data_IF_104164938043
#
_entry.id   IF_104164938043
#
_cell.length_a   1.000
_cell.length_b   1.000
_cell.length_c   1.000
_cell.angle_alpha   90.00
_cell.angle_beta   90.00
_cell.angle_gamma   90.00
#
_symmetry.space_group_name_H-M   'P 1'
#
loop_
_entity.id
_entity.type
_entity.pdbx_description
1 polymer ?
#
# COMPACT_ATOMS: atom_id res chain seq x y z
N UNK A 1 -25.85 24.45 -2.57
CA UNK A 1 -25.16 23.85 -2.49
C UNK A 1 -24.24 24.41 -1.08
N UNK A 2 -23.99 23.87 0.26
CA UNK A 2 -23.17 24.49 0.96
C UNK A 2 -21.60 24.40 0.87
N UNK A 3 -20.79 25.67 1.78
CA UNK A 3 -19.43 25.34 1.60
C UNK A 3 -18.99 24.16 1.95
N UNK A 4 -19.40 23.19 3.16
CA UNK A 4 -19.02 21.55 3.16
C UNK A 4 -19.18 20.75 2.31
N UNK A 5 -20.10 20.83 0.96
CA UNK A 5 -20.20 20.16 -0.38
C UNK A 5 -18.95 20.88 -1.32
N UNK A 6 -18.59 21.84 -1.05
CA UNK A 6 -17.43 22.21 -1.94
C UNK A 6 -16.12 21.65 -1.47
N UNK A 7 -15.50 22.01 0.19
CA UNK A 7 -14.79 21.41 0.45
C UNK A 7 -14.50 19.70 -0.23
N UNK A 8 -15.81 19.40 0.61
CA UNK A 8 -15.55 17.79 0.42
C UNK A 8 -15.12 17.14 -1.30
N UNK A 9 -16.10 17.98 -1.92
CA UNK A 9 -15.42 17.93 -3.54
C UNK A 9 -14.28 18.03 -3.53
N UNK A 10 -13.45 19.02 -3.40
CA UNK A 10 -12.07 19.76 -3.54
C UNK A 10 -11.44 18.48 -2.42
N UNK A 11 -11.88 18.02 -1.69
CA UNK A 11 -10.84 17.24 -0.66
C UNK A 11 -10.78 15.87 -0.94
N UNK A 12 -11.72 15.29 -1.29
CA UNK A 12 -12.40 14.15 -2.04
C UNK A 12 -11.97 13.91 -3.27
N UNK A 13 -12.60 14.55 -4.43
CA UNK A 13 -12.82 14.61 -5.36
C UNK A 13 -11.40 15.10 -6.17
N UNK A 14 -10.82 15.29 -5.84
CA UNK A 14 -9.10 15.39 -6.50
C UNK A 14 -8.61 13.90 -5.99
N UNK A 15 -8.47 13.07 -5.60
CA UNK A 15 -7.98 11.75 -4.87
C UNK A 15 -8.66 10.84 -5.61
N UNK A 16 -9.96 10.71 -5.46
CA UNK A 16 -10.94 10.31 -6.57
C UNK A 16 -10.78 9.74 -8.07
N UNK A 17 -10.75 11.54 -8.57
CA UNK A 17 -10.40 11.61 -9.80
C UNK A 17 -9.01 10.89 -10.20
N UNK A 18 -7.95 10.76 -9.42
CA UNK A 18 -6.68 10.48 -9.57
C UNK A 18 -6.92 9.02 -9.97
N UNK A 19 -6.91 8.29 -8.86
CA UNK A 19 -7.36 7.15 -8.40
C UNK A 19 -8.56 6.20 -9.85
N UNK A 20 -9.67 7.07 -10.15
CA UNK A 20 -10.52 6.68 -11.39
C UNK A 20 -9.35 7.19 -12.71
N UNK A 21 -8.26 7.74 -12.92
CA UNK A 21 -7.44 7.88 -13.78
C UNK A 21 -6.20 6.97 -13.99
N UNK A 22 -6.14 6.42 -12.74
CA UNK A 22 -4.69 5.67 -12.63
C UNK A 22 -5.10 4.03 -11.97
N UNK A 23 -6.10 3.46 -12.77
CA UNK A 23 -6.67 2.34 -11.94
C UNK A 23 -5.20 1.36 -11.72
N UNK A 24 -4.39 0.97 -12.77
CA UNK A 24 -3.40 -0.22 -12.73
C UNK A 24 -2.56 0.75 -11.08
N UNK A 25 -1.74 1.90 -10.89
CA UNK A 25 -0.97 2.15 -10.12
C UNK A 25 -2.06 1.98 -8.40
N UNK A 26 -3.44 1.82 -8.44
CA UNK A 26 -4.08 2.26 -7.55
C UNK A 26 -4.17 0.49 -6.98
N UNK A 27 -4.40 -0.42 -7.57
CA UNK A 27 -4.19 -1.68 -7.59
C UNK A 27 -2.84 -2.32 -7.29
N UNK A 28 -1.72 -1.54 -7.66
CA UNK A 28 -0.46 -1.73 -7.09
C UNK A 28 -0.17 -1.27 -5.65
N UNK A 29 -0.85 0.05 -5.39
CA UNK A 29 -0.89 0.68 -3.78
C UNK A 29 -1.56 -0.94 -2.85
N UNK A 30 -2.68 -1.03 -3.67
CA UNK A 30 -3.62 -1.60 -2.77
C UNK A 30 -2.68 -3.22 -2.67
N UNK A 31 -2.56 -3.45 -3.68
CA UNK A 31 -1.72 -4.97 -3.72
C UNK A 31 -0.30 -4.96 -2.49
N UNK A 32 0.70 -3.83 -2.14
CA UNK A 32 1.16 -3.27 -1.43
C UNK A 32 0.73 -3.54 0.02
N UNK A 33 -0.29 -2.58 0.20
CA UNK A 33 -0.28 -2.27 1.05
C UNK A 33 -0.82 -3.88 1.89
N UNK A 34 -1.97 -4.77 1.21
CA UNK A 34 -2.02 -6.40 1.69
C UNK A 34 -0.83 -6.70 1.91
N UNK A 35 -0.27 -6.85 0.76
CA UNK A 35 1.03 -7.83 1.64
C UNK A 35 1.85 -6.95 2.47
N UNK A 36 2.05 -5.82 3.02
CA UNK A 36 2.69 -5.41 3.74
C UNK A 36 1.86 -5.47 4.98
N UNK A 37 0.67 -5.74 5.17
CA UNK A 37 0.04 -6.28 6.21
C UNK A 37 0.07 -7.59 6.38
N UNK A 38 0.08 -8.76 5.59
CA UNK A 38 0.63 -9.65 5.89
C UNK A 38 1.86 -9.93 6.35
N UNK A 39 2.92 -9.28 6.12
CA UNK A 39 4.26 -9.15 6.84
C UNK A 39 4.24 -8.71 8.62
N UNK A 40 3.36 -7.75 8.47
CA UNK A 40 2.94 -7.17 9.76
C UNK A 40 2.01 -8.29 10.91
N UNK A 41 1.43 -8.57 10.64
CA UNK A 41 0.51 -9.79 10.55
C UNK A 41 1.07 -10.77 11.26
N UNK A 42 2.20 -11.29 10.45
CA UNK A 42 2.55 -12.47 10.43
C UNK A 42 3.89 -12.51 11.25
N UNK A 43 4.43 -11.04 11.38
CA UNK A 43 5.52 -10.98 12.41
C UNK A 43 5.12 -10.56 13.96
N UNK A 44 3.87 -10.51 13.97
CA UNK A 44 3.17 -10.42 15.41
C UNK A 44 3.50 -8.99 15.59
N UNK A 45 3.44 -8.37 14.97
CA UNK A 45 3.69 -6.84 15.58
C UNK A 45 2.27 -6.55 16.61
N UNK A 46 2.31 -6.38 17.64
CA UNK A 46 1.49 -5.77 18.69
C UNK A 46 2.38 -4.58 19.20
N UNK A 47 1.80 -3.87 19.90
CA UNK A 47 2.64 -2.24 20.54
C UNK A 47 3.50 -3.02 21.89
N UNK A 48 4.89 -2.93 21.69
CA UNK A 48 5.86 -2.87 22.12
C UNK A 48 7.02 -4.19 21.91
N UNK A 49 6.65 -4.63 20.58
CA UNK A 49 7.16 -6.03 19.59
C UNK A 49 8.39 -5.00 18.96
N UNK A 50 9.61 -5.54 18.87
CA UNK A 50 10.34 -5.35 17.96
C UNK A 50 10.66 -5.98 17.09
N UNK A 51 10.10 -5.22 15.93
CA UNK A 51 10.30 -6.39 14.66
C UNK A 51 12.19 -6.11 14.39
N UNK A 52 13.04 -7.08 14.69
CA UNK A 52 14.29 -7.59 14.63
C UNK A 52 14.25 -7.39 12.44
N UNK A 53 15.78 -7.05 11.91
CA UNK A 53 15.43 -7.30 10.43
C UNK A 53 16.01 -8.67 10.01
N UNK A 54 16.63 -9.42 10.97
CA UNK A 54 16.43 -11.00 10.91
C UNK A 54 15.28 -11.84 10.88
N UNK A 55 14.15 -11.50 11.60
CA UNK A 55 12.83 -11.50 11.56
C UNK A 55 11.95 -11.64 10.16
N UNK A 56 12.41 -10.41 9.68
CA UNK A 56 11.91 -9.82 8.12
C UNK A 56 12.68 -10.42 6.94
N UNK A 57 13.95 -11.17 7.24
CA UNK A 57 14.50 -11.97 6.50
C UNK A 57 14.51 -13.57 6.44
N UNK A 58 14.05 -13.75 7.49
CA UNK A 58 13.61 -15.16 7.67
C UNK A 58 12.35 -15.01 7.01
N UNK A 59 11.06 -14.59 7.24
CA UNK A 59 9.79 -14.42 6.63
C UNK A 59 9.89 -14.36 5.48
N UNK A 60 10.91 -13.25 4.25
CA UNK A 60 11.10 -13.27 3.46
C UNK A 60 11.34 -14.55 2.73
N UNK A 61 12.32 -15.13 3.10
CA UNK A 61 12.89 -16.28 2.86
C UNK A 61 11.90 -17.55 2.66
N UNK A 62 10.91 -17.49 3.86
CA UNK A 62 9.99 -18.63 3.98
C UNK A 62 8.60 -18.37 3.10
N UNK A 63 8.33 -17.14 3.07
CA UNK A 63 7.69 -16.41 1.84
C UNK A 63 7.33 -15.47 1.12
N UNK A 64 8.01 -15.92 0.18
CA UNK A 64 8.96 -15.23 -1.15
C UNK A 64 7.92 -14.36 -1.88
N UNK A 65 6.91 -14.66 -1.66
CA UNK A 65 5.73 -14.14 -2.66
C UNK A 65 4.93 -12.79 -1.94
N UNK A 66 5.02 -12.54 -0.55
CA UNK A 66 4.39 -11.41 -0.46
C UNK A 66 5.90 -9.82 -0.23
N UNK A 67 6.87 -9.99 -0.16
CA UNK A 67 7.77 -9.20 -0.34
C UNK A 67 8.14 -8.98 -1.91
N UNK A 68 7.97 -9.50 -3.27
CA UNK A 68 8.00 -9.45 -4.07
C UNK A 68 6.60 -8.50 -4.26
N UNK A 69 5.45 -9.35 -4.10
CA UNK A 69 3.89 -8.61 -4.47
C UNK A 69 3.97 -7.18 -3.23
N UNK A 70 4.98 -6.86 -2.48
CA UNK A 70 4.87 -5.25 -2.15
C UNK A 70 5.84 -4.39 -2.93
N UNK A 71 6.90 -4.84 -3.42
CA UNK A 71 8.17 -4.41 -4.43
C UNK A 71 7.15 -4.23 -5.87
N UNK A 72 6.50 -5.32 -6.40
CA UNK A 72 5.55 -5.17 -7.79
C UNK A 72 4.74 -3.90 -7.33
N UNK A 73 4.03 -4.07 -6.31
CA UNK A 73 2.78 -2.92 -6.22
C UNK A 73 3.09 -1.77 -5.50
N UNK A 74 4.75 -1.43 -5.11
CA UNK A 74 5.30 -0.08 -4.90
C UNK A 74 6.16 0.02 -6.49
N UNK A 75 6.74 -0.48 -6.95
CA UNK A 75 7.04 -0.33 -8.79
C UNK A 75 5.59 0.56 -9.24
N UNK A 76 4.46 -0.25 -9.61
CA UNK A 76 3.84 -0.39 -10.41
C UNK A 76 2.89 1.51 -9.84
N UNK A 77 2.99 1.44 -8.55
CA UNK A 77 2.52 2.78 -7.93
C UNK A 77 3.38 3.85 -8.36
N UNK A 78 4.48 4.01 -8.17
CA UNK A 78 5.71 4.54 -8.79
C UNK A 78 5.85 4.60 -9.98
N UNK A 79 6.19 3.88 -11.07
CA UNK A 79 6.47 3.67 -12.07
C UNK A 79 5.41 4.80 -13.27
N UNK A 80 6.50 5.35 -13.77
CA UNK A 80 5.90 6.93 -14.76
C UNK A 80 5.39 5.68 -15.88
N UNK A 81 4.22 5.10 -15.82
CA UNK A 81 3.68 4.91 -17.27
C UNK A 81 3.42 6.19 -18.01
N UNK A 82 4.18 6.79 -18.67
CA UNK A 82 4.57 7.86 -19.98
C UNK A 82 3.13 7.26 -20.50
#
# INVERSE_FOLDING_TARGET
MSLLSRLGLKVFGGPLRWVSRHPLRTSGAVAALLAAWVVVASLGVGPGSEVTPDRVLQFSLARPAYPAAFVVGLTTLFWPFS
#
